data_IF_220228191673
#
_entry.id   IF_220228191673
#
_cell.length_a   1.000
_cell.length_b   1.000
_cell.length_c   1.000
_cell.angle_alpha   90.00
_cell.angle_beta   90.00
_cell.angle_gamma   90.00
#
_symmetry.space_group_name_H-M   'P 1'
#
loop_
_entity.id
_entity.type
_entity.pdbx_description
1 polymer ?
#
# COMPACT_ATOMS: atom_id res chain seq x y z
N UNK A 1 -4.78 -9.75 15.27
CA UNK A 1 -4.15 -9.49 16.51
C UNK A 1 -3.85 -7.54 15.75
N UNK A 2 -3.28 -6.88 16.51
CA UNK A 2 -3.37 -5.30 16.09
C UNK A 2 -1.69 -5.61 15.67
N UNK A 3 -1.85 -4.57 14.58
CA UNK A 3 -1.19 -4.72 13.38
C UNK A 3 0.09 -3.27 13.67
N UNK A 4 0.78 -3.80 15.20
CA UNK A 4 1.73 -3.06 15.69
C UNK A 4 3.09 -3.61 15.96
N UNK A 5 4.17 -3.48 16.46
CA UNK A 5 5.10 -3.93 17.24
C UNK A 5 4.82 -3.16 18.61
N UNK A 6 5.06 -4.63 19.64
CA UNK A 6 5.20 -4.18 20.83
C UNK A 6 6.62 -4.02 21.36
N UNK A 7 7.10 -2.60 22.09
CA UNK A 7 8.21 -2.76 22.05
C UNK A 7 8.66 -3.71 23.82
N UNK A 8 7.83 -4.81 24.30
CA UNK A 8 8.06 -5.26 25.47
C UNK A 8 8.20 -6.77 25.18
N UNK A 9 8.43 -6.58 23.88
CA UNK A 9 8.76 -8.30 23.14
C UNK A 9 9.46 -8.21 22.61
N UNK A 10 10.60 -9.35 22.11
CA UNK A 10 11.72 -9.69 21.35
C UNK A 10 11.02 -9.23 20.21
N UNK A 11 11.80 -8.64 19.36
CA UNK A 11 11.52 -7.90 17.82
C UNK A 11 11.29 -9.01 16.88
N UNK A 12 12.32 -10.07 16.88
CA UNK A 12 11.71 -11.55 16.28
C UNK A 12 10.30 -12.07 16.56
N UNK A 13 10.14 -12.49 17.70
CA UNK A 13 8.90 -12.65 17.88
C UNK A 13 7.68 -11.75 17.25
N UNK A 14 7.86 -10.71 17.77
CA UNK A 14 6.44 -9.71 16.80
C UNK A 14 6.45 -9.68 15.76
N UNK A 15 7.52 -9.70 15.01
CA UNK A 15 7.53 -9.39 13.57
C UNK A 15 6.86 -10.98 12.92
N UNK A 16 7.41 -12.41 13.43
CA UNK A 16 6.71 -13.73 12.81
C UNK A 16 5.53 -13.51 13.61
N UNK A 17 4.64 -12.95 14.54
CA UNK A 17 3.50 -12.72 14.82
C UNK A 17 2.55 -11.91 13.96
N UNK A 18 3.03 -11.01 13.68
CA UNK A 18 2.96 -10.13 12.40
C UNK A 18 2.68 -10.84 11.29
N UNK A 19 3.81 -10.80 10.80
CA UNK A 19 3.73 -11.57 9.42
C UNK A 19 2.78 -12.90 9.26
N UNK A 20 2.87 -13.60 10.46
CA UNK A 20 1.61 -14.62 10.09
C UNK A 20 0.08 -14.09 10.21
N UNK A 21 -0.11 -13.24 11.20
CA UNK A 21 -1.45 -12.52 11.57
C UNK A 21 -1.97 -11.90 10.08
N UNK A 22 -1.28 -10.90 9.03
CA UNK A 22 -1.43 -10.51 8.24
C UNK A 22 -1.74 -11.73 6.91
N UNK A 23 -0.75 -12.62 6.64
CA UNK A 23 -0.51 -14.13 6.03
C UNK A 23 -1.82 -14.64 5.90
N UNK A 24 -2.49 -15.09 6.89
CA UNK A 24 -3.69 -15.31 7.74
C UNK A 24 -4.62 -15.18 7.22
N UNK A 25 -4.79 -13.63 7.18
CA UNK A 25 -5.68 -12.91 7.31
C UNK A 25 -6.03 -12.35 5.72
N UNK A 26 -4.29 -12.66 4.93
CA UNK A 26 -4.80 -12.89 3.32
C UNK A 26 -4.83 -13.94 3.02
N UNK A 27 -5.05 -15.14 3.53
CA UNK A 27 -5.79 -16.62 2.70
C UNK A 27 -6.96 -16.56 3.37
N UNK A 28 -7.23 -15.96 4.32
CA UNK A 28 -8.82 -15.88 4.66
C UNK A 28 -9.79 -14.69 3.36
N UNK A 29 -9.11 -13.53 2.81
CA UNK A 29 -9.80 -12.70 2.28
C UNK A 29 -9.75 -13.28 0.86
N UNK A 30 -8.57 -13.94 0.41
CA UNK A 30 -8.65 -15.14 -0.70
C UNK A 30 -10.25 -15.96 -0.98
N UNK A 31 -9.89 -16.50 0.13
CA UNK A 31 -11.46 -17.63 0.21
C UNK A 31 -12.80 -16.77 0.05
N UNK A 32 -12.80 -15.41 0.73
CA UNK A 32 -13.63 -14.80 0.56
C UNK A 32 -13.62 -14.48 -1.13
N UNK A 33 -12.88 -14.14 -1.84
CA UNK A 33 -12.74 -13.49 -3.12
C UNK A 33 -13.41 -14.36 -3.95
N UNK A 34 -13.66 -16.05 -3.78
CA UNK A 34 -14.75 -16.54 -4.37
C UNK A 34 -16.00 -16.34 -4.16
N UNK A 35 -15.94 -15.85 -4.12
CA UNK A 35 -17.75 -15.64 -3.57
C UNK A 35 -18.29 -14.08 -3.83
N UNK A 36 -17.14 -13.58 -3.29
CA UNK A 36 -16.77 -11.99 -3.41
C UNK A 36 -15.92 -11.02 -3.95
N UNK A 37 -15.41 -11.34 -5.55
CA UNK A 37 -14.27 -10.92 -5.97
C UNK A 37 -13.76 -9.75 -5.42
N UNK A 38 -14.27 -8.19 -5.40
CA UNK A 38 -14.33 -7.45 -5.37
C UNK A 38 -13.66 -6.97 -3.90
N UNK A 39 -13.78 -7.31 -3.06
CA UNK A 39 -13.96 -7.34 -1.48
C UNK A 39 -13.03 -7.88 -1.06
N UNK A 40 -13.03 -9.30 -1.54
CA UNK A 40 -11.86 -10.68 -0.88
C UNK A 40 -10.43 -10.23 -1.52
N UNK A 41 -10.43 -9.57 -2.71
CA UNK A 41 -9.24 -9.26 -3.32
C UNK A 41 -8.41 -7.84 -2.94
N UNK A 42 -9.57 -6.93 -2.91
CA UNK A 42 -9.21 -5.77 -1.83
C UNK A 42 -8.79 -6.14 -0.10
N UNK A 43 -9.56 -6.71 0.15
CA UNK A 43 -8.82 -7.17 1.51
C UNK A 43 -7.50 -7.80 1.29
N UNK A 44 -7.49 -8.45 0.48
CA UNK A 44 -6.51 -9.37 0.62
C UNK A 44 -4.59 -8.40 0.00
N UNK A 45 -5.11 -7.86 -0.76
CA UNK A 45 -4.17 -6.85 -1.48
C UNK A 45 -3.55 -5.72 -0.16
N UNK A 46 -4.47 -5.34 0.94
CA UNK A 46 -3.87 -4.47 1.52
C UNK A 46 -3.34 -5.63 2.46
N UNK A 47 -3.63 -7.02 2.82
CA UNK A 47 -2.26 -7.50 3.78
C UNK A 47 -1.20 -7.65 3.13
N UNK A 48 -1.18 -8.05 1.97
CA UNK A 48 -0.24 -8.00 1.18
C UNK A 48 0.67 -6.86 0.91
N UNK A 49 0.14 -5.43 0.94
CA UNK A 49 0.96 -4.98 1.41
C UNK A 49 1.60 -4.52 3.01
N UNK A 50 0.92 -4.75 3.52
CA UNK A 50 1.01 -4.58 5.06
C UNK A 50 2.31 -5.89 5.64
N UNK A 51 2.42 -6.96 5.00
CA UNK A 51 3.45 -8.12 4.66
C UNK A 51 4.92 -7.25 4.13
N UNK A 52 4.72 -6.37 3.02
CA UNK A 52 5.71 -6.21 2.51
C UNK A 52 6.03 -4.73 2.69
N UNK A 53 5.52 -4.11 4.01
CA UNK A 53 5.95 -3.68 4.12
C UNK A 53 6.88 -3.35 5.69
N UNK A 54 6.29 -4.61 6.29
CA UNK A 54 6.83 -5.15 7.37
C UNK A 54 8.48 -5.62 6.97
N UNK A 55 7.93 -6.07 6.28
CA UNK A 55 9.76 -6.81 5.72
C UNK A 55 10.78 -5.73 5.13
N UNK A 56 10.25 -4.96 4.61
CA UNK A 56 10.97 -3.89 4.33
C UNK A 56 11.36 -3.20 5.31
N UNK A 57 10.95 -3.08 6.54
CA UNK A 57 11.04 -2.19 7.55
C UNK A 57 12.39 -2.86 8.48
N UNK A 58 12.17 -4.01 8.60
CA UNK A 58 13.14 -5.07 9.07
C UNK A 58 14.06 -5.31 8.25
N UNK A 59 14.21 -5.40 7.39
CA UNK A 59 15.08 -5.58 6.23
C UNK A 59 16.75 -5.87 6.58
N UNK A 60 17.39 -5.02 7.54
CA UNK A 60 18.42 -5.02 7.63
C UNK A 60 19.09 -6.41 8.63
N UNK A 61 18.11 -6.50 9.48
CA UNK A 61 17.90 -7.99 10.38
C UNK A 61 18.52 -9.05 10.20
N UNK A 62 17.32 -9.41 8.60
CA UNK A 62 17.41 -10.38 8.19
C UNK A 62 16.92 -9.99 6.31
N UNK A 63 18.31 -9.74 5.89
CA UNK A 63 18.35 -9.23 4.39
C UNK A 63 17.93 -10.45 3.37
N UNK A 64 18.57 -11.98 3.21
CA UNK A 64 18.11 -12.63 2.48
C UNK A 64 16.76 -12.76 2.40
N UNK A 65 16.69 -13.28 4.19
CA UNK A 65 14.91 -13.74 3.86
C UNK A 65 14.04 -12.99 3.80
N UNK A 66 14.50 -10.93 4.06
CA UNK A 66 13.22 -10.12 3.64
C UNK A 66 12.99 -9.59 2.50
N UNK A 67 14.23 -10.00 1.82
CA UNK A 67 14.15 -9.87 -0.06
C UNK A 67 13.39 -11.31 -0.66
N UNK A 68 13.87 -12.00 -0.13
CA UNK A 68 13.20 -13.26 -0.60
C UNK A 68 11.73 -13.88 -0.49
N UNK A 69 10.88 -13.16 0.55
CA UNK A 69 9.44 -12.99 1.30
C UNK A 69 8.86 -12.26 0.67
N UNK A 70 10.03 -10.46 0.27
CA UNK A 70 8.86 -9.25 -0.35
C UNK A 70 8.85 -9.94 -1.70
N UNK A 71 9.67 -10.09 -2.09
CA UNK A 71 10.04 -10.56 -3.64
C UNK A 71 8.61 -12.11 -3.95
N UNK A 72 8.33 -12.73 -3.08
CA UNK A 72 7.27 -13.59 -3.70
C UNK A 72 5.76 -12.86 -3.24
N UNK A 73 6.07 -12.25 -1.72
CA UNK A 73 5.04 -11.50 -2.27
C UNK A 73 4.31 -10.55 -2.78
N UNK A 74 5.09 -9.67 -3.51
CA UNK A 74 4.97 -8.86 -4.79
C UNK A 74 4.25 -9.65 -5.41
N UNK A 75 5.00 -11.03 -6.22
CA UNK A 75 4.52 -11.71 -7.31
C UNK A 75 2.96 -12.68 -7.06
N UNK A 76 2.26 -12.61 -5.67
CA UNK A 76 1.14 -12.68 -5.46
C UNK A 76 0.26 -11.74 -5.56
N UNK A 77 0.94 -10.47 -5.50
CA UNK A 77 -0.07 -9.17 -5.56
C UNK A 77 0.11 -9.02 -6.85
N UNK A 78 1.04 -9.38 -7.44
CA UNK A 78 0.97 -9.10 -9.57
C UNK A 78 -0.32 -10.21 -9.72
N UNK A 79 -0.42 -11.64 -9.51
CA UNK A 79 -1.35 -12.61 -9.58
C UNK A 79 -2.80 -11.88 -9.91
N UNK A 80 -2.86 -10.99 -8.48
CA UNK A 80 -4.19 -10.10 -8.33
C UNK A 80 -4.46 -9.34 -8.80
N UNK A 81 -3.87 -8.18 -9.91
CA UNK A 81 -3.45 -7.08 -10.19
C UNK A 81 -4.63 -6.71 -10.91
N UNK A 82 -4.97 -7.86 -11.88
CA UNK A 82 -6.07 -6.85 -13.07
C UNK A 82 -7.26 -7.14 -12.75
N UNK A 83 -7.78 -8.28 -11.50
CA UNK A 83 -9.37 -7.94 -11.45
C UNK A 83 -9.30 -6.69 -10.64
N UNK A 84 -8.57 -6.44 -9.96
CA UNK A 84 -9.00 -5.20 -8.46
C UNK A 84 -8.71 -3.71 -9.79
N UNK A 85 -7.21 -3.78 -10.52
CA UNK A 85 -7.83 -2.92 -11.16
C UNK A 85 -8.44 -2.44 -12.35
N UNK A 86 -9.44 -3.46 -12.55
CA UNK A 86 -11.11 -3.31 -13.29
C UNK A 86 -11.64 -2.51 -12.32
N UNK A 87 -12.23 -3.11 -11.30
CA UNK A 87 -12.63 -2.39 -10.19
C UNK A 87 -12.32 -1.35 -9.84
N UNK A 88 -11.06 -0.34 -10.09
CA UNK A 88 -10.40 0.90 -9.79
C UNK A 88 -10.95 1.72 -11.41
N UNK A 89 -11.02 1.29 -11.97
CA UNK A 89 -11.54 2.19 -13.54
C UNK A 89 -13.17 2.27 -13.23
N UNK A 90 -13.84 1.41 -12.75
CA UNK A 90 -15.09 1.99 -12.48
C UNK A 90 -15.21 3.23 -11.26
N UNK A 91 -14.75 2.90 -10.30
CA UNK A 91 -14.76 3.57 -9.47
C UNK A 91 -13.81 5.11 -9.57
N UNK A 92 -13.43 5.23 -11.03
CA UNK A 92 -12.77 6.33 -11.12
C UNK A 92 -13.55 7.33 -11.95
N UNK A 93 -14.55 6.29 -13.12
CA UNK A 93 -15.62 7.19 -13.63
C UNK A 93 -16.78 7.79 -12.49
N UNK A 94 -16.99 6.63 -11.64
CA UNK A 94 -17.72 7.30 -10.68
C UNK A 94 -17.19 8.39 -9.87
N UNK A 95 -16.39 8.61 -9.47
CA UNK A 95 -15.69 10.01 -8.99
C UNK A 95 -15.24 11.22 -10.05
N UNK A 96 -15.44 10.79 -11.43
CA UNK A 96 -15.72 11.61 -12.69
C UNK A 96 -16.90 12.32 -12.30
N UNK A 97 -17.79 11.60 -12.62
CA UNK A 97 -19.51 12.20 -12.27
C UNK A 97 -20.17 13.02 -10.97
N UNK A 98 -19.34 12.05 -10.11
CA UNK A 98 -19.58 13.17 -8.31
C UNK A 98 -18.70 14.43 -8.76
N UNK A 99 -17.35 14.68 -9.54
CA UNK A 99 -16.45 15.68 -9.32
C UNK A 99 -17.33 16.87 -10.08
N UNK A 100 -17.95 16.36 -11.51
CA UNK A 100 -18.23 17.40 -12.44
C UNK A 100 -19.62 16.88 -13.00
N UNK A 101 -20.59 17.21 -11.82
CA UNK A 101 -21.89 16.57 -11.93
C UNK A 101 -22.96 17.46 -13.20
N UNK A 102 -22.66 18.73 -13.61
CA UNK A 102 -23.03 19.86 -14.79
C UNK A 102 -22.65 18.75 -16.22
N UNK A 103 -21.13 18.31 -16.18
CA UNK A 103 -20.69 18.09 -17.59
C UNK A 103 -21.24 16.46 -17.69
N UNK A 104 -21.81 15.92 -16.70
CA UNK A 104 -21.97 14.36 -16.67
C UNK A 104 -23.51 13.90 -16.45
N UNK A 105 -23.85 15.20 -16.40
CA UNK A 105 -26.03 15.38 -16.21
C UNK A 105 -26.58 14.53 -17.26
N UNK A 106 -25.67 14.50 -18.64
CA UNK A 106 -26.31 14.15 -19.88
C UNK A 106 -25.97 12.55 -20.16
N UNK A 107 -25.54 11.88 -19.45
CA UNK A 107 -25.17 10.95 -19.24
C UNK A 107 -24.10 10.37 -20.09
N UNK A 108 -23.54 10.86 -20.24
CA UNK A 108 -22.21 11.38 -21.22
C UNK A 108 -21.08 10.15 -20.84
N UNK A 109 -20.67 9.37 -19.67
CA UNK A 109 -19.82 8.46 -18.97
C UNK A 109 -20.67 7.03 -18.87
N UNK A 110 -21.91 6.88 -19.12
CA UNK A 110 -22.59 5.47 -18.41
C UNK A 110 -22.33 4.46 -19.53
N UNK A 111 -22.06 5.11 -20.58
CA UNK A 111 -21.60 3.88 -22.01
C UNK A 111 -20.12 3.12 -21.27
N UNK A 112 -19.65 4.05 -21.22
CA UNK A 112 -17.96 3.89 -20.61
C UNK A 112 -18.07 3.31 -18.86
N UNK A 113 -18.59 3.32 -18.28
CA UNK A 113 -18.95 2.68 -17.18
C UNK A 113 -19.21 1.28 -17.10
N UNK A 114 -21.08 1.19 -18.54
CA UNK A 114 -21.29 0.01 -18.42
C UNK A 114 -20.14 -0.88 -19.01
N UNK A 115 -19.09 -0.39 -19.71
CA UNK A 115 -18.50 -1.49 -20.34
C UNK A 115 -17.20 -1.79 -19.47
N UNK A 116 -17.01 -0.51 -18.71
CA UNK A 116 -16.05 -1.52 -17.67
C UNK A 116 -16.79 -2.60 -16.54
N UNK A 117 -17.97 -2.25 -16.46
CA UNK A 117 -18.88 -2.98 -15.78
C UNK A 117 -19.06 -4.85 -16.60
N UNK A 118 -18.82 -4.55 -17.77
CA UNK A 118 -18.82 -6.25 -18.26
C UNK A 118 -17.59 -6.25 -18.44
N UNK A 119 -16.54 -5.66 -18.76
CA UNK A 119 -14.99 -6.27 -18.36
C UNK A 119 -14.96 -6.75 -17.13
N UNK A 120 -15.22 -6.15 -16.44
CA UNK A 120 -14.63 -6.21 -14.98
C UNK A 120 -15.77 -7.84 -14.91
N UNK A 121 -16.64 -8.19 -14.74
CA UNK A 121 -17.58 -9.42 -14.98
C UNK A 121 -17.38 -10.39 -15.52
N UNK A 122 -16.89 -9.91 -16.68
CA UNK A 122 -15.96 -10.94 -17.59
C UNK A 122 -14.42 -11.83 -16.93
N UNK A 123 -13.99 -10.63 -16.43
CA UNK A 123 -12.68 -11.37 -15.33
C UNK A 123 -12.91 -11.56 -14.18
N UNK A 124 -13.98 -11.28 -13.61
CA UNK A 124 -14.40 -12.39 -12.19
C UNK A 124 -15.40 -13.88 -12.59
N UNK A 125 -15.95 -13.67 -13.78
CA UNK A 125 -16.12 -15.29 -14.16
C UNK A 125 -15.38 -16.20 -14.44
N UNK A 126 -14.62 -15.90 -14.86
CA UNK A 126 -13.34 -16.49 -15.57
C UNK A 126 -12.44 -17.58 -15.00
N UNK A 127 -12.30 -18.97 -15.38
CA UNK A 127 -11.64 -19.86 -14.42
C UNK A 127 -10.08 -19.17 -14.17
N UNK A 128 -9.76 -17.85 -14.49
CA UNK A 128 -8.36 -16.99 -14.82
C UNK A 128 -8.58 -16.68 -13.24
N UNK A 129 -9.58 -16.28 -12.77
CA UNK A 129 -9.47 -15.63 -11.58
C UNK A 129 -9.64 -16.61 -10.49
N UNK A 130 -10.05 -18.09 -10.45
CA UNK A 130 -9.80 -18.85 -9.43
C UNK A 130 -8.52 -19.50 -9.48
N UNK A 131 -7.93 -19.55 -11.01
CA UNK A 131 -7.19 -20.13 -10.74
C UNK A 131 -5.52 -19.12 -10.18
N UNK A 132 -5.79 -17.78 -10.39
CA UNK A 132 -5.09 -17.05 -9.81
C UNK A 132 -5.16 -16.63 -8.26
N UNK A 133 -6.71 -16.85 -7.40
CA UNK A 133 -6.32 -17.31 -6.37
C UNK A 133 -5.92 -18.02 -5.78
N UNK A 134 -5.70 -19.40 -6.52
CA UNK A 134 -5.44 -20.98 -6.06
C UNK A 134 -4.11 -20.94 -5.56
N UNK A 135 -3.59 -20.20 -6.85
CA UNK A 135 -2.07 -19.88 -7.17
C UNK A 135 -1.27 -18.87 -5.86
N UNK A 136 -2.05 -17.75 -5.68
CA UNK A 136 -1.59 -16.75 -4.58
C UNK A 136 -1.91 -17.71 -3.27
N UNK A 137 -2.84 -18.30 -3.24
CA UNK A 137 -3.09 -19.01 -1.64
C UNK A 137 -1.91 -20.21 -1.49
N UNK A 138 -1.03 -21.32 -2.69
CA UNK A 138 -0.37 -21.91 -2.02
C UNK A 138 0.57 -21.19 -1.79
N UNK A 139 1.26 -19.54 -2.46
CA UNK A 139 2.30 -19.32 -2.39
C UNK A 139 2.21 -18.51 -1.00
N UNK A 140 1.49 -18.00 -0.43
CA UNK A 140 1.33 -17.82 0.86
C UNK A 140 1.10 -19.11 1.89
N UNK A 141 0.40 -19.76 1.92
CA UNK A 141 0.88 -21.03 2.68
C UNK A 141 1.98 -21.33 2.69
N UNK A 142 2.72 -21.36 1.58
CA UNK A 142 4.29 -21.89 1.61
C UNK A 142 5.07 -21.06 2.66
N UNK A 143 4.97 -18.95 2.28
CA UNK A 143 5.48 -18.37 3.57
C UNK A 143 5.23 -18.53 4.47
N UNK A 144 4.08 -18.72 4.92
CA UNK A 144 3.72 -19.11 6.30
C UNK A 144 4.85 -20.34 7.00
N UNK A 145 5.27 -21.14 6.49
CA UNK A 145 5.88 -22.43 6.50
C UNK A 145 7.11 -21.62 6.50
N UNK A 146 7.68 -20.67 6.14
CA UNK A 146 8.82 -20.26 6.25
C UNK A 146 9.01 -18.95 7.35
N UNK A 147 8.13 -18.41 7.86
CA UNK A 147 8.30 -17.57 9.31
C UNK A 147 8.81 -17.97 10.23
N UNK A 148 8.99 -19.23 10.52
CA UNK A 148 9.29 -19.38 11.90
C UNK A 148 11.04 -19.94 11.57
N UNK A 149 12.05 -19.50 10.03
CA UNK A 149 13.23 -19.41 9.66
C UNK A 149 13.96 -17.98 9.78
N UNK A 150 12.68 -16.84 9.99
CA UNK A 150 13.37 -15.51 10.56
C UNK A 150 13.91 -15.40 11.87
N UNK A 151 15.23 -15.05 11.73
CA UNK A 151 16.31 -14.61 13.03
C UNK A 151 16.46 -13.04 12.73
N UNK A 152 15.76 -12.05 13.79
CA UNK A 152 16.38 -10.83 13.87
C UNK A 152 17.05 -10.35 15.06
N UNK A 153 17.86 -9.49 15.34
CA UNK A 153 19.05 -8.90 16.57
C UNK A 153 17.85 -8.43 17.46
N UNK A 154 18.03 -9.22 18.37
CA UNK A 154 16.67 -8.72 19.82
C UNK A 154 17.20 -8.32 21.07
N UNK A 155 18.18 -7.77 20.36
CA UNK A 155 18.91 -6.89 21.20
C UNK A 155 18.78 -5.50 21.24
N UNK A 156 18.27 -4.89 22.64
CA UNK A 156 17.50 -3.61 22.12
C UNK A 156 17.82 -2.26 21.59
N UNK A 157 19.34 -2.33 21.15
CA UNK A 157 20.50 -1.47 20.84
C UNK A 157 20.10 -1.39 19.30
N UNK A 158 20.14 -3.17 18.93
CA UNK A 158 20.09 -3.36 17.21
C UNK A 158 18.62 -3.69 16.55
N UNK A 159 18.03 -4.01 17.81
CA UNK A 159 16.46 -4.29 17.01
C UNK A 159 15.79 -2.65 17.12
N UNK A 160 16.04 -1.44 17.65
CA UNK A 160 16.23 -0.01 17.45
C UNK A 160 16.49 0.54 15.99
N UNK A 161 17.86 0.11 15.82
CA UNK A 161 18.94 0.17 14.90
C UNK A 161 17.61 -0.10 13.22
N UNK A 162 17.60 -1.51 13.48
CA UNK A 162 16.82 -2.02 12.30
C UNK A 162 15.58 -1.25 12.15
N UNK A 163 14.84 -0.90 13.02
CA UNK A 163 13.34 -0.29 13.02
C UNK A 163 13.62 1.27 12.60
N UNK A 164 14.69 1.91 12.81
CA UNK A 164 15.18 3.05 12.10
C UNK A 164 15.65 3.32 11.01
N UNK A 165 16.99 2.20 10.56
CA UNK A 165 16.98 2.25 9.59
C UNK A 165 15.98 1.47 8.14
N UNK A 166 15.28 0.64 8.58
CA UNK A 166 13.66 0.76 7.81
C UNK A 166 13.00 1.69 7.27
N UNK A 167 12.99 2.66 8.44
CA UNK A 167 11.55 3.40 8.30
C UNK A 167 12.66 5.01 7.46
N UNK A 168 14.02 4.66 7.66
CA UNK A 168 15.14 5.60 6.96
C UNK A 168 15.07 5.66 5.51
N UNK A 169 14.85 4.42 4.80
CA UNK A 169 14.92 3.78 3.64
C UNK A 169 13.95 4.34 3.20
N UNK A 170 12.47 3.65 3.90
CA UNK A 170 11.33 4.23 2.99
C UNK A 170 11.49 5.64 2.67
N UNK A 171 11.41 6.49 3.93
CA UNK A 171 11.75 8.29 4.33
C UNK A 171 12.14 8.41 2.73
N UNK A 172 13.62 8.06 2.31
CA UNK A 172 14.61 8.38 1.68
C UNK A 172 14.03 8.10 -0.18
N UNK A 173 13.30 7.21 -0.04
CA UNK A 173 12.64 6.50 -1.00
C UNK A 173 11.31 7.40 -1.66
N UNK A 174 11.13 8.04 -0.73
CA UNK A 174 9.75 8.80 -0.56
C UNK A 174 9.94 10.29 -1.57
N UNK A 175 11.01 10.82 -0.76
CA UNK A 175 11.85 12.10 -1.03
C UNK A 175 12.58 11.67 -2.51
N UNK A 176 12.85 10.43 -2.48
CA UNK A 176 13.40 10.40 -4.36
C UNK A 176 12.60 10.62 -5.17
N UNK A 177 11.18 10.14 -4.92
CA UNK A 177 10.17 9.99 -5.70
C UNK A 177 9.61 11.36 -5.92
N UNK A 178 9.51 11.86 -4.46
CA UNK A 178 8.89 13.21 -4.76
C UNK A 178 10.04 14.07 -5.70
N UNK A 179 11.25 13.78 -5.41
CA UNK A 179 11.88 14.92 -6.25
C UNK A 179 12.03 15.18 -7.69
N UNK A 180 11.87 13.18 -8.46
CA UNK A 180 11.27 13.15 -9.73
C UNK A 180 9.72 13.26 -10.33
N UNK A 181 9.02 13.09 -9.33
CA UNK A 181 7.49 13.50 -9.53
C UNK A 181 7.58 14.78 -9.80
N UNK A 182 7.97 16.01 -9.48
CA UNK A 182 8.00 17.30 -9.29
C UNK A 182 9.10 17.68 -10.49
N UNK A 183 10.06 17.55 -10.77
CA UNK A 183 10.97 17.63 -11.97
C UNK A 183 10.48 17.10 -13.12
N UNK A 184 10.03 15.75 -13.15
CA UNK A 184 9.66 14.85 -14.86
C UNK A 184 8.50 14.94 -14.64
N UNK A 185 7.61 14.59 -14.05
CA UNK A 185 6.02 14.66 -13.66
C UNK A 185 6.12 13.09 -14.45
N UNK A 186 6.30 12.48 -14.82
CA UNK A 186 5.18 10.98 -15.58
C UNK A 186 5.15 10.25 -14.36
N UNK A 187 3.95 9.48 -14.97
CA UNK A 187 2.90 8.36 -14.16
C UNK A 187 3.83 7.28 -13.43
N UNK A 188 5.12 6.80 -14.02
CA UNK A 188 6.13 5.88 -13.05
C UNK A 188 6.19 7.05 -11.31
N UNK A 189 7.23 8.07 -12.05
CA UNK A 189 7.61 8.78 -11.09
C UNK A 189 6.03 8.70 -9.88
N UNK A 190 5.08 8.99 -9.89
CA UNK A 190 3.80 9.55 -8.90
C UNK A 190 3.43 8.41 -8.49
N UNK A 191 3.66 6.95 -9.43
CA UNK A 191 3.63 5.53 -9.12
C UNK A 191 4.66 5.30 -8.05
N UNK A 192 5.90 5.37 -8.01
CA UNK A 192 6.98 5.55 -7.07
C UNK A 192 6.30 5.91 -5.85
N UNK A 193 6.04 7.39 -5.74
CA UNK A 193 5.79 7.99 -4.52
C UNK A 193 4.23 7.53 -3.84
N UNK A 194 3.24 7.23 -4.66
CA UNK A 194 2.61 6.24 -4.22
C UNK A 194 2.92 5.01 -3.58
N UNK A 195 4.08 4.37 -3.94
CA UNK A 195 4.61 3.12 -3.69
C UNK A 195 4.67 3.51 -2.48
N UNK A 196 6.05 4.51 -1.65
CA UNK A 196 6.32 4.78 -0.43
C UNK A 196 5.77 5.24 0.58
N UNK A 197 4.54 6.44 0.15
CA UNK A 197 3.32 6.94 0.87
C UNK A 197 3.61 5.71 1.16
N UNK A 198 2.32 4.89 0.97
CA UNK A 198 1.47 3.58 1.19
C UNK A 198 2.45 2.70 2.07
N UNK A 199 4.06 2.34 1.83
CA UNK A 199 4.61 2.48 2.69
C UNK A 199 5.02 2.78 4.04
N UNK A 200 4.33 4.13 3.96
CA UNK A 200 5.14 5.24 5.04
C UNK A 200 4.41 4.66 6.08
N UNK A 201 2.72 4.93 5.39
CA UNK A 201 1.48 4.61 6.13
C UNK A 201 1.77 3.28 7.51
N UNK A 202 1.64 2.36 6.43
CA UNK A 202 2.15 1.02 6.87
C UNK A 202 2.92 1.23 8.25
N UNK A 203 4.39 1.83 8.21
CA UNK A 203 5.51 1.76 9.41
C UNK A 203 5.19 2.65 9.87
N UNK A 204 3.93 3.96 10.00
CA UNK A 204 3.63 4.35 11.09
C UNK A 204 3.02 3.45 12.01
N UNK A 205 1.65 2.95 10.96
CA UNK A 205 0.89 1.91 11.48
C UNK A 205 1.78 1.12 12.67
N UNK A 206 2.96 0.29 12.44
CA UNK A 206 4.05 -0.77 12.97
C UNK A 206 4.25 -0.13 13.99
N UNK A 207 5.34 1.19 13.79
CA UNK A 207 5.71 1.82 14.65
C UNK A 207 5.09 2.51 15.93
N UNK A 208 3.08 2.43 15.70
CA UNK A 208 2.52 3.48 16.70
C UNK A 208 3.32 3.85 17.94
N UNK A 209 3.59 2.81 18.44
CA UNK A 209 4.16 3.54 19.78
C UNK A 209 5.45 3.75 20.04
N UNK A 210 6.43 3.20 18.98
CA UNK A 210 7.99 3.78 19.01
C UNK A 210 8.16 4.97 17.86
N UNK A 211 7.57 5.60 17.32
CA UNK A 211 7.40 6.71 16.42
C UNK A 211 7.89 8.28 16.89
N UNK A 212 8.19 8.99 16.88
CA UNK A 212 8.25 10.23 17.67
C UNK A 212 6.76 11.21 17.61
N UNK A 213 6.59 11.58 18.83
CA UNK A 213 5.05 12.66 18.96
C UNK A 213 5.04 13.77 18.12
N UNK A 214 4.05 14.10 17.29
CA UNK A 214 2.78 13.44 17.05
C UNK A 214 2.53 12.67 16.02
N UNK A 215 2.56 11.15 16.32
CA UNK A 215 2.02 10.53 14.95
C UNK A 215 0.50 10.17 14.86
N UNK A 216 -0.13 10.79 15.51
CA UNK A 216 -1.80 10.85 14.65
C UNK A 216 -2.11 11.64 13.75
N UNK A 217 -1.40 12.99 13.74
CA UNK A 217 -1.50 13.87 12.39
C UNK A 217 -0.89 13.43 11.16
N UNK A 218 0.66 12.97 11.26
CA UNK A 218 1.61 12.74 10.47
C UNK A 218 0.96 11.33 9.73
N UNK A 219 -0.09 10.18 11.01
CA UNK A 219 -0.48 8.87 9.84
C UNK A 219 -1.73 9.52 9.17
N UNK A 220 -2.58 10.56 9.46
CA UNK A 220 -3.76 11.00 9.17
C UNK A 220 -3.51 11.57 7.55
N UNK A 221 -2.23 12.40 7.37
CA UNK A 221 -1.39 13.02 6.49
C UNK A 221 -0.91 12.46 5.38
N UNK A 222 -0.74 11.20 5.55
CA UNK A 222 -0.10 10.38 4.91
C UNK A 222 -1.14 9.14 3.83
N UNK A 223 -1.64 8.79 4.93
CA UNK A 223 -2.94 8.41 4.57
C UNK A 223 -3.69 9.09 3.71
N UNK A 224 -4.03 10.04 3.55
CA UNK A 224 -4.68 11.09 2.86
C UNK A 224 -4.23 11.38 1.24
N UNK A 225 -2.86 11.51 1.87
CA UNK A 225 -2.15 11.71 0.72
C UNK A 225 -1.79 9.79 -0.03
N UNK A 226 -1.71 9.44 0.60
CA UNK A 226 -1.75 7.76 -0.37
C UNK A 226 -3.23 7.42 -1.13
N UNK A 227 -4.04 8.02 -0.55
CA UNK A 227 -5.57 8.02 -0.72
C UNK A 227 -5.35 8.63 -2.20
N UNK A 228 -5.45 9.92 -2.33
CA UNK A 228 -5.12 11.23 -3.90
C UNK A 228 -4.06 10.63 -4.71
N UNK A 229 -2.89 10.17 -4.46
CA UNK A 229 -1.69 9.12 -5.35
C UNK A 229 -2.82 7.89 -5.68
N UNK A 230 -3.48 7.48 -5.11
CA UNK A 230 -4.02 6.07 -5.74
C UNK A 230 -5.46 6.64 -6.91
N UNK A 231 -6.09 7.84 -6.11
CA UNK A 231 -6.88 8.59 -7.17
C UNK A 231 -6.01 8.69 -8.44
N UNK A 232 -4.78 9.65 -8.80
CA UNK A 232 -3.86 9.72 -9.38
C UNK A 232 -3.14 8.90 -10.16
N UNK A 233 -3.19 7.40 -9.76
CA UNK A 233 -2.52 6.79 -10.48
C UNK A 233 -4.20 6.15 -11.03
N UNK A 234 -5.33 5.63 -10.61
CA UNK A 234 -6.54 5.31 -11.45
C UNK A 234 -6.60 6.39 -12.62
N UNK A 235 -6.67 7.51 -12.30
CA UNK A 235 -6.47 8.13 -13.80
C UNK A 235 -5.58 8.14 -14.83
N UNK A 236 -4.27 7.91 -14.79
CA UNK A 236 -3.17 7.56 -15.23
C UNK A 236 -3.29 6.08 -15.84
N UNK A 237 -3.90 5.36 -15.49
CA UNK A 237 -4.15 3.66 -16.15
C UNK A 237 -5.78 3.53 -16.66
N UNK A 238 -7.06 4.98 -16.81
CA UNK A 238 -7.83 5.21 -17.23
C UNK A 238 -7.17 5.64 -18.49
N UNK A 239 -6.17 6.44 -18.17
CA UNK A 239 -5.99 7.07 -20.27
C UNK A 239 -5.03 6.50 -20.87
N UNK A 240 -4.37 5.16 -20.20
CA UNK A 240 -3.79 4.34 -21.00
C UNK A 240 -4.55 3.31 -21.51
N UNK A 241 -5.62 3.36 -21.28
CA UNK A 241 -7.18 2.37 -21.56
C UNK A 241 -7.31 3.20 -22.75
N UNK A 242 -7.74 4.35 -22.55
CA UNK A 242 -8.63 5.38 -23.90
C UNK A 242 -7.22 5.54 -24.92
N UNK A 243 -5.89 5.94 -24.81
CA UNK A 243 -4.95 5.68 -25.73
C UNK A 243 -4.18 4.78 -26.12
N UNK A 244 -4.92 3.40 -26.06
CA UNK A 244 -4.62 1.83 -26.42
C UNK A 244 -5.85 1.48 -27.57
N UNK A 245 -4.56 1.13 -28.62
CA UNK A 245 -5.79 0.44 -29.84
C UNK A 245 -6.60 -0.94 -29.34
N UNK A 246 -7.77 -0.62 -28.68
CA UNK A 246 -8.59 -1.49 -28.03
C UNK A 246 -10.41 -1.31 -28.56
N UNK A 247 -10.77 -2.33 -28.08
CA UNK A 247 -12.55 -1.73 -28.00
C UNK A 247 -12.75 -0.43 -27.17
N UNK A 248 -13.39 0.21 -28.01
CA UNK A 248 -13.83 2.01 -27.59
C UNK A 248 -14.23 1.28 -25.99
N UNK A 249 -14.32 2.48 -25.06
CA UNK A 249 -15.05 2.39 -23.61
C UNK A 249 -16.85 2.71 -24.06
N UNK A 250 -17.24 3.16 -25.35
CA UNK A 250 -18.12 3.84 -25.49
C UNK A 250 -18.20 5.04 -26.63
N UNK A 251 -19.31 5.78 -27.40
CA UNK A 251 -19.10 6.55 -28.40
C UNK A 251 -18.02 7.38 -28.37
N UNK A 252 -17.77 7.76 -29.50
CA UNK A 252 -16.42 8.94 -29.81
C UNK A 252 -16.83 10.10 -28.61
N UNK A 253 -18.32 10.55 -28.42
CA UNK A 253 -18.48 11.77 -28.42
C UNK A 253 -18.26 11.50 -26.19
N UNK A 254 -18.82 10.76 -25.87
CA UNK A 254 -18.65 10.46 -24.35
C UNK A 254 -16.71 10.10 -24.31
N UNK A 255 -16.32 9.45 -25.26
CA UNK A 255 -14.88 9.44 -24.40
C UNK A 255 -14.27 10.16 -24.71
N UNK A 256 -14.48 11.29 -25.85
CA UNK A 256 -14.03 12.70 -25.85
C UNK A 256 -14.00 13.69 -24.39
N UNK A 257 -15.45 13.38 -23.88
CA UNK A 257 -15.80 14.11 -22.64
C UNK A 257 -14.57 13.35 -21.31
N UNK A 258 -14.85 12.01 -21.20
CA UNK A 258 -14.41 11.60 -20.35
C UNK A 258 -12.48 11.74 -20.56
N UNK A 259 -12.15 11.68 -21.79
CA UNK A 259 -10.41 11.99 -21.48
C UNK A 259 -10.37 13.45 -21.25
N UNK A 260 -11.47 14.32 -21.62
CA UNK A 260 -11.51 15.76 -20.77
C UNK A 260 -11.09 16.16 -19.64
N UNK A 261 -12.57 15.20 -18.87
CA UNK A 261 -12.71 15.43 -17.31
C UNK A 261 -11.11 14.46 -16.75
N UNK A 262 -11.15 13.40 -16.93
CA UNK A 262 -9.50 12.59 -16.65
C UNK A 262 -8.44 14.03 -17.21
N UNK A 263 -7.96 14.83 -17.95
CA UNK A 263 -7.09 15.91 -17.95
C UNK A 263 -6.92 16.91 -16.91
N UNK A 264 -8.68 17.20 -16.50
CA UNK A 264 -8.48 17.88 -15.37
C UNK A 264 -8.47 17.90 -14.22
N UNK A 265 -8.65 16.28 -13.99
CA UNK A 265 -8.94 15.51 -12.42
C UNK A 265 -7.26 15.42 -12.48
N UNK A 266 -6.78 14.66 -13.47
CA UNK A 266 -5.09 15.12 -13.16
C UNK A 266 -4.36 16.17 -12.94
N UNK A 267 -4.76 17.21 -13.44
CA UNK A 267 -4.08 18.32 -13.45
C UNK A 267 -4.16 19.17 -11.65
N UNK A 268 -5.28 18.41 -11.31
CA UNK A 268 -5.98 18.96 -9.71
C UNK A 268 -5.12 18.11 -8.60
N UNK A 269 -4.97 16.69 -9.30
CA UNK A 269 -4.51 15.88 -8.08
C UNK A 269 -2.99 15.93 -8.41
N UNK A 270 -2.79 16.39 -9.48
CA UNK A 270 -1.00 16.28 -9.39
C UNK A 270 -0.34 17.47 -8.38
N UNK A 271 -1.26 18.60 -8.63
CA UNK A 271 -1.13 19.95 -7.87
C UNK A 271 -1.04 19.72 -6.28
N UNK A 272 -1.68 18.72 -5.89
CA UNK A 272 -2.23 18.42 -4.57
C UNK A 272 -1.27 17.98 -3.89
N UNK A 273 -1.25 16.56 -5.07
CA UNK A 273 -0.42 15.17 -4.23
C UNK A 273 1.29 15.80 -3.86
N UNK A 274 1.37 17.15 -4.92
CA UNK A 274 2.70 17.70 -4.73
C UNK A 274 2.99 18.37 -3.37
N UNK A 275 2.12 19.02 -3.34
CA UNK A 275 2.12 20.31 -2.29
C UNK A 275 2.48 19.01 -0.90
N UNK A 276 0.99 18.72 -0.78
CA UNK A 276 0.90 17.09 0.61
C UNK A 276 2.63 16.46 0.51
N UNK A 277 2.99 15.96 -0.60
CA UNK A 277 4.07 15.04 -0.58
C UNK A 277 5.47 16.45 -0.19
N UNK A 278 5.14 17.07 -0.46
CA UNK A 278 6.29 18.02 -0.29
C UNK A 278 6.29 17.95 1.67
N UNK A 279 5.50 18.97 1.83
CA UNK A 279 4.79 18.69 3.78
C UNK A 279 5.52 17.61 4.05
N UNK A 280 5.20 16.25 3.95
CA UNK A 280 5.25 15.10 4.30
C UNK A 280 7.20 14.78 4.68
N UNK A 281 7.38 15.04 3.47
CA UNK A 281 8.91 14.18 2.84
C UNK A 281 10.02 15.04 2.38
N UNK A 282 10.05 16.26 2.61
CA UNK A 282 10.52 17.62 2.04
C UNK A 282 11.63 17.37 2.64
N UNK A 283 11.39 17.82 4.19
CA UNK A 283 12.79 17.66 4.99
C UNK A 283 13.96 16.23 5.04
N UNK A 284 14.74 16.52 5.62
CA UNK A 284 15.32 14.89 5.33
C UNK A 284 15.03 14.20 6.93
N UNK A 285 14.82 13.17 5.98
CA UNK A 285 14.64 11.76 7.19
C UNK A 285 15.81 11.75 8.18
N UNK A 286 16.77 12.24 8.26
CA UNK A 286 17.94 11.75 9.17
C UNK A 286 17.30 11.64 11.13
N UNK A 287 16.27 12.72 10.92
CA UNK A 287 15.78 14.28 12.21
C UNK A 287 14.81 13.17 12.98
N UNK A 288 13.91 12.66 12.13
CA UNK A 288 12.53 12.08 11.98
C UNK A 288 13.14 10.15 12.59
N UNK A 289 14.35 9.92 12.00
CA UNK A 289 14.53 8.93 12.32
C UNK A 289 15.74 8.06 13.55
N UNK A 290 16.10 9.16 13.86
CA UNK A 290 16.98 9.63 14.74
C UNK A 290 16.58 9.59 16.30
N UNK A 291 15.27 10.38 15.75
CA UNK A 291 14.24 10.63 17.08
C UNK A 291 13.76 8.79 17.28
N UNK A 292 13.28 8.37 16.82
CA UNK A 292 12.67 6.93 16.33
C UNK A 292 13.50 6.09 17.03
N UNK A 293 14.91 6.10 16.57
CA UNK A 293 16.30 5.48 17.30
C UNK A 293 15.98 4.95 18.72
N UNK A 294 16.25 6.47 19.02
CA UNK A 294 16.03 7.07 20.39
C UNK A 294 15.56 6.80 21.21
N UNK A 295 13.99 6.85 21.06
CA UNK A 295 12.83 6.53 21.93
C UNK A 295 12.70 4.68 21.32
N UNK A 296 13.03 3.98 20.66
CA UNK A 296 13.34 2.66 20.30
C UNK A 296 14.06 1.97 21.44
N UNK A 297 15.56 2.67 21.68
CA UNK A 297 16.18 1.71 22.56
C UNK A 297 15.50 2.31 23.65
N UNK A 298 15.29 3.20 24.19
CA UNK A 298 14.62 3.60 25.49
C UNK A 298 13.51 2.24 25.78
N UNK A 299 12.23 2.45 24.88
CA UNK A 299 11.44 1.44 25.39
C UNK A 299 11.51 0.22 25.06
N UNK A 300 12.52 -0.06 24.19
CA UNK A 300 12.70 -1.95 24.39
C UNK A 300 14.09 -2.46 25.41
N UNK A 301 14.43 -1.56 25.97
CA UNK A 301 14.95 -1.38 27.07
C UNK A 301 14.44 -1.53 29.01
N UNK A 302 13.50 -0.71 28.41
CA UNK A 302 12.54 -0.36 29.69
C UNK A 302 11.68 -1.65 29.72
N UNK A 303 11.76 -2.90 29.34
CA UNK A 303 10.76 -3.70 29.27
C UNK A 303 11.09 -5.37 30.78
N UNK A 304 12.09 -4.70 31.64
CA UNK A 304 12.10 -5.42 32.72
C UNK A 304 10.89 -5.68 34.05
N UNK A 305 10.89 -4.58 34.69
CA UNK A 305 10.28 -4.40 35.68
C UNK A 305 8.74 -3.93 35.85
N UNK A 306 7.75 -4.45 34.79
CA UNK A 306 6.06 -4.10 35.05
C UNK A 306 5.74 -5.31 35.29
N UNK A 307 6.71 -6.89 35.09
CA UNK A 307 5.73 -8.12 35.05
C UNK A 307 6.30 -8.54 36.77
N UNK A 308 7.01 -7.97 37.67
CA UNK A 308 7.57 -8.26 38.75
C UNK A 308 6.39 -7.92 39.49
N UNK A 309 6.14 -6.48 39.45
CA UNK A 309 5.20 -5.42 40.70
C UNK A 309 3.73 -6.06 40.40
N UNK A 310 3.75 -6.84 39.12
CA UNK A 310 1.92 -7.47 39.42
C UNK A 310 1.71 -8.83 39.91
N UNK A 311 2.87 -9.44 40.98
CA UNK A 311 2.79 -11.12 41.56
C UNK A 311 3.41 -10.58 42.74
N UNK A 312 3.27 -9.30 43.72
CA UNK A 312 3.57 -9.26 44.82
C UNK A 312 2.06 -8.96 45.61
#
# INVERSE_FOLDING_TARGET
MSFRIDPRLPLTGEVRRILADEVGKALAHLETAREKPEQGLHKCRKRLKSVRALLRLVRSGDEPFCQTENECYKQVSALLAGPREATALIETVDRLAAAFPEQSAGGGLDAARDRLVMRQHEMHAGAGLDAAISAAAVACREGLGHIDRLSLPDQPEQAADILAEGARATLRRARKALDKAGSRGEADDFHDLRKAAKTHSMHLSLLGRLWPTPIKSRRKAVDSLGERLGDLHDVFVMRALLDADGEPLGPPEDTRLLAKLLKRSEKSLRKSCLADAIELFGDSPKRSTRKLARKARDDLAGAPDDLAAAAG
#
